data_IF_465855986301
#
_entry.id   IF_465855986301
#
_cell.length_a   1.000
_cell.length_b   1.000
_cell.length_c   1.000
_cell.angle_alpha   90.00
_cell.angle_beta   90.00
_cell.angle_gamma   90.00
#
_symmetry.space_group_name_H-M   'P 1'
#
loop_
_entity.id
_entity.type
_entity.pdbx_description
1 polymer ?
#
# COMPACT_ATOMS: atom_id res chain seq x y z
N UNK A 1 51.31 41.78 -8.50
CA UNK A 1 51.39 43.12 -8.05
C UNK A 1 50.26 42.79 -6.76
N UNK A 2 50.90 43.62 -5.37
CA UNK A 2 50.52 42.97 -3.73
C UNK A 2 49.50 43.52 -3.66
N UNK A 3 48.59 43.76 -2.28
CA UNK A 3 47.93 44.33 -1.56
C UNK A 3 46.78 44.42 -1.08
N UNK A 4 46.13 44.56 -0.19
CA UNK A 4 46.10 43.84 1.57
C UNK A 4 44.76 44.18 2.00
N UNK A 5 44.55 42.61 2.82
CA UNK A 5 43.80 42.83 4.27
C UNK A 5 42.91 43.79 4.49
N UNK A 6 41.80 43.11 5.15
CA UNK A 6 41.07 43.98 6.41
C UNK A 6 40.35 42.55 6.83
N UNK A 7 40.36 42.69 8.15
CA UNK A 7 39.74 41.49 9.05
C UNK A 7 38.79 42.65 10.00
N UNK A 8 37.77 41.37 10.59
CA UNK A 8 37.21 41.41 12.38
C UNK A 8 36.01 41.23 11.82
N UNK A 9 35.01 40.00 12.54
CA UNK A 9 36.00 39.73 14.07
C UNK A 9 34.49 39.73 15.25
N UNK A 10 34.06 39.16 15.82
CA UNK A 10 33.26 38.95 17.19
C UNK A 10 32.57 37.39 17.34
N UNK A 11 33.89 37.07 18.59
CA UNK A 11 33.26 35.73 18.92
C UNK A 11 32.35 36.51 20.41
N UNK A 12 31.44 35.27 20.84
CA UNK A 12 30.73 35.26 22.40
C UNK A 12 30.95 33.82 22.88
N UNK A 13 31.59 33.37 23.39
CA UNK A 13 31.28 32.62 24.50
C UNK A 13 31.95 33.45 25.97
N UNK A 14 30.99 33.02 27.41
CA UNK A 14 30.62 32.27 27.69
C UNK A 14 29.84 32.70 28.82
N UNK A 15 28.83 31.82 29.28
CA UNK A 15 28.86 32.05 31.05
C UNK A 15 28.05 30.67 31.60
N UNK A 16 29.06 30.12 32.69
CA UNK A 16 29.25 28.74 33.30
C UNK A 16 28.23 29.46 34.60
N UNK A 17 27.32 28.45 34.93
CA UNK A 17 27.45 29.08 36.91
C UNK A 17 27.18 27.34 36.74
N UNK A 18 27.60 26.60 38.05
CA UNK A 18 27.94 25.56 38.86
C UNK A 18 27.85 25.95 40.43
N UNK A 19 27.30 24.19 40.79
CA UNK A 19 27.17 24.33 41.93
C UNK A 19 25.65 24.06 42.63
N UNK A 20 25.08 23.14 43.85
CA UNK A 20 25.37 22.35 44.30
C UNK A 20 24.57 21.30 45.03
N UNK A 21 25.08 19.65 44.83
CA UNK A 21 24.88 18.62 45.42
C UNK A 21 23.56 18.53 46.50
N UNK A 22 22.60 17.40 45.76
CA UNK A 22 21.79 16.89 47.26
C UNK A 22 21.73 15.33 46.34
N UNK A 23 22.14 14.27 47.53
CA UNK A 23 22.25 12.68 47.56
C UNK A 23 20.78 12.13 48.25
N UNK A 24 20.19 11.65 47.62
CA UNK A 24 19.46 10.97 48.38
C UNK A 24 19.32 9.13 47.65
N UNK A 25 18.73 8.46 48.98
CA UNK A 25 19.34 6.92 48.67
C UNK A 25 18.39 5.88 47.97
N UNK A 26 19.27 4.67 47.72
CA UNK A 26 18.55 3.81 46.98
C UNK A 26 17.34 3.02 46.98
N UNK A 27 16.63 2.77 45.99
CA UNK A 27 15.46 1.89 46.19
C UNK A 27 15.81 0.91 44.68
N UNK A 28 15.58 -0.27 45.02
CA UNK A 28 15.70 -1.73 44.83
C UNK A 28 15.43 -1.78 42.73
N UNK A 29 16.46 -2.50 42.68
CA UNK A 29 16.30 -2.99 41.07
C UNK A 29 16.00 -4.31 41.60
N UNK A 30 14.17 -4.84 41.27
CA UNK A 30 13.83 -6.00 40.80
C UNK A 30 13.99 -6.32 39.80
N UNK A 31 14.31 -8.01 39.22
CA UNK A 31 14.36 -8.58 37.70
C UNK A 31 12.48 -8.40 37.62
N UNK A 32 12.13 -7.67 36.51
CA UNK A 32 11.17 -7.40 35.75
C UNK A 32 11.21 -8.81 34.73
N UNK A 33 11.31 -10.05 34.95
CA UNK A 33 10.87 -11.22 34.03
C UNK A 33 9.55 -10.66 33.22
N UNK A 34 9.72 -10.12 32.60
CA UNK A 34 8.89 -10.18 31.31
C UNK A 34 8.82 -11.16 30.32
N UNK A 35 7.51 -12.38 30.77
CA UNK A 35 7.68 -13.04 29.73
C UNK A 35 7.10 -13.17 28.37
N UNK A 36 7.45 -13.65 27.71
CA UNK A 36 7.08 -13.74 26.28
C UNK A 36 5.80 -14.26 26.10
N UNK A 37 4.89 -13.35 25.55
CA UNK A 37 3.31 -13.57 25.83
C UNK A 37 3.55 -14.03 23.84
N UNK A 38 3.89 -15.26 23.63
CA UNK A 38 3.61 -16.25 22.15
C UNK A 38 1.91 -16.33 21.99
N UNK A 39 1.24 -15.02 22.02
CA UNK A 39 0.12 -14.90 21.50
C UNK A 39 -0.06 -15.96 19.79
N UNK A 40 -0.28 -16.99 20.67
CA UNK A 40 -0.16 -17.55 19.11
C UNK A 40 -2.04 -17.18 18.17
N UNK A 41 -1.80 -16.40 17.26
CA UNK A 41 -2.75 -15.86 16.85
C UNK A 41 -3.71 -16.52 16.34
N UNK A 42 -4.93 -16.74 16.80
CA UNK A 42 -6.21 -17.29 16.42
C UNK A 42 -6.31 -17.40 14.92
N UNK A 43 -6.34 -18.68 14.09
CA UNK A 43 -6.24 -18.25 12.87
C UNK A 43 -7.54 -17.81 12.12
N UNK A 44 -7.65 -16.65 12.07
CA UNK A 44 -8.50 -15.60 11.48
C UNK A 44 -9.47 -16.24 10.39
N UNK A 45 -10.50 -16.96 10.70
CA UNK A 45 -11.79 -17.38 10.03
C UNK A 45 -11.00 -16.56 8.45
N UNK A 46 -11.83 -17.16 7.25
CA UNK A 46 -11.11 -16.35 6.14
C UNK A 46 -12.62 -15.86 6.07
N UNK A 47 -12.54 -14.72 5.10
CA UNK A 47 -13.28 -13.63 4.95
C UNK A 47 -14.72 -14.35 4.16
N UNK A 48 -15.94 -13.66 3.88
CA UNK A 48 -17.25 -14.23 3.40
C UNK A 48 -16.49 -14.51 1.64
N UNK A 49 -16.98 -15.30 1.00
CA UNK A 49 -16.98 -15.18 -0.40
C UNK A 49 -17.49 -14.19 -1.42
N UNK A 50 -17.62 -13.60 -2.37
CA UNK A 50 -18.41 -12.75 -3.19
C UNK A 50 -17.92 -11.06 -2.90
N UNK A 51 -16.53 -10.98 -2.02
CA UNK A 51 -15.98 -9.76 -1.38
C UNK A 51 -14.52 -9.70 -2.04
N UNK A 52 -14.19 -8.49 -1.95
CA UNK A 52 -12.59 -7.68 -2.46
C UNK A 52 -11.87 -8.34 -1.31
N UNK A 53 -10.65 -8.71 -1.10
CA UNK A 53 -10.05 -9.33 0.10
C UNK A 53 -8.70 -8.19 0.00
N UNK A 54 -8.54 -7.18 0.89
CA UNK A 54 -7.35 -6.46 0.34
C UNK A 54 -6.16 -6.67 1.83
N UNK A 55 -5.07 -6.66 1.33
CA UNK A 55 -4.07 -6.90 2.02
C UNK A 55 -3.02 -5.42 2.02
N UNK A 56 -2.29 -5.61 3.35
CA UNK A 56 -1.25 -4.67 3.35
C UNK A 56 -0.18 -5.53 3.67
N UNK A 57 0.92 -5.85 3.00
CA UNK A 57 2.03 -6.31 3.46
C UNK A 57 3.13 -5.67 3.89
N UNK A 58 3.59 -5.88 5.12
CA UNK A 58 4.56 -5.36 6.22
C UNK A 58 6.11 -5.91 6.08
N UNK A 59 6.83 -5.75 5.46
CA UNK A 59 8.45 -6.35 5.27
C UNK A 59 8.73 -5.89 6.95
N UNK A 60 9.24 -7.43 6.92
CA UNK A 60 10.00 -7.43 8.25
C UNK A 60 10.74 -6.26 8.95
N UNK A 61 11.70 -5.63 8.48
CA UNK A 61 12.56 -4.38 8.74
C UNK A 61 11.60 -3.04 8.51
N UNK A 62 10.30 -3.19 8.38
CA UNK A 62 9.27 -1.93 8.55
C UNK A 62 8.83 -1.50 9.56
N UNK A 63 8.89 -0.90 10.48
CA UNK A 63 7.72 -0.72 11.14
C UNK A 63 6.11 -0.49 11.08
N UNK A 64 5.20 -1.03 11.57
CA UNK A 64 3.94 -0.87 11.94
C UNK A 64 3.98 0.53 11.86
N UNK A 65 3.09 1.23 10.68
CA UNK A 65 2.69 2.54 10.64
C UNK A 65 1.14 2.89 10.29
N UNK A 66 -0.01 2.89 11.22
CA UNK A 66 -1.35 2.54 11.11
C UNK A 66 -1.95 3.47 10.15
N UNK A 67 -1.22 4.54 9.35
CA UNK A 67 -1.41 5.86 8.45
C UNK A 67 -1.91 4.42 6.85
N UNK A 68 -0.70 2.99 6.53
CA UNK A 68 -0.98 2.45 5.45
C UNK A 68 -2.12 1.34 5.54
N UNK A 69 -2.57 0.97 6.75
CA UNK A 69 -4.11 0.52 6.67
C UNK A 69 -5.18 1.40 6.55
N UNK A 70 -5.40 1.99 6.73
CA UNK A 70 -6.25 3.56 7.11
C UNK A 70 -5.81 4.33 5.95
N UNK A 71 -5.04 4.30 5.41
CA UNK A 71 -5.12 4.80 3.96
C UNK A 71 -5.58 4.22 2.71
N UNK A 72 -5.23 2.65 2.90
CA UNK A 72 -5.32 1.86 1.54
C UNK A 72 -7.09 1.61 1.93
N UNK A 73 -7.45 1.34 3.09
CA UNK A 73 -9.11 1.59 3.34
C UNK A 73 -9.89 2.36 2.63
N UNK A 74 -9.19 3.88 3.06
CA UNK A 74 -9.87 5.16 2.37
C UNK A 74 -9.97 4.99 1.15
N UNK A 75 -8.63 4.52 0.33
CA UNK A 75 -8.65 4.49 -1.02
C UNK A 75 -9.11 3.15 -1.73
N UNK A 76 -10.12 2.50 -1.08
CA UNK A 76 -10.72 1.54 -1.59
C UNK A 76 -11.95 1.54 -0.86
N UNK A 77 -12.58 2.19 -0.29
CA UNK A 77 -13.95 2.86 0.05
C UNK A 77 -14.28 4.01 -1.18
N UNK A 78 -12.93 4.56 -1.74
CA UNK A 78 -13.13 6.11 -2.55
C UNK A 78 -13.59 4.91 -4.02
N UNK A 79 -12.51 4.06 -4.22
CA UNK A 79 -13.01 3.03 -5.61
C UNK A 79 -14.77 2.59 -5.22
N UNK A 80 -15.11 1.88 -4.01
CA UNK A 80 -16.02 1.71 -3.93
C UNK A 80 -17.24 2.55 -4.37
N UNK A 81 -17.40 3.91 -3.74
CA UNK A 81 -18.28 5.51 -4.17
C UNK A 81 -17.93 5.18 -5.49
N UNK A 82 -16.86 5.27 -6.20
CA UNK A 82 -16.95 5.24 -7.69
C UNK A 82 -17.86 4.49 -8.28
N UNK A 83 -17.36 3.13 -8.47
CA UNK A 83 -18.07 2.31 -8.92
C UNK A 83 -19.85 2.21 -8.86
N UNK A 84 -20.03 2.97 -7.86
CA UNK A 84 -21.51 2.49 -7.29
C UNK A 84 -21.93 3.76 -8.05
N UNK A 85 -21.49 4.72 -8.47
CA UNK A 85 -21.49 6.07 -9.44
C UNK A 85 -21.89 5.80 -10.49
N UNK A 86 -21.07 5.02 -10.52
CA UNK A 86 -20.59 4.52 -12.66
C UNK A 86 -21.38 3.77 -12.90
N UNK A 87 -22.05 2.34 -12.49
CA UNK A 87 -22.70 1.50 -12.48
C UNK A 87 -23.99 0.82 -11.60
N UNK A 88 -24.34 2.03 -10.46
CA UNK A 88 -25.52 1.41 -9.64
C UNK A 88 -25.61 0.53 -8.71
N UNK A 89 -24.31 -0.28 -8.90
CA UNK A 89 -23.96 -1.31 -7.76
C UNK A 89 -22.46 -1.27 -7.30
N UNK A 90 -22.18 -1.77 -6.70
CA UNK A 90 -20.16 -1.65 -6.11
C UNK A 90 -20.42 -2.80 -5.63
N UNK A 91 -18.89 -3.41 -5.38
CA UNK A 91 -18.26 -4.72 -4.61
C UNK A 91 -18.38 -4.44 -3.19
N UNK A 92 -18.28 -5.43 -2.50
CA UNK A 92 -18.11 -5.62 -1.35
C UNK A 92 -16.55 -5.58 -0.58
N UNK A 93 -16.53 -4.69 0.72
CA UNK A 93 -15.17 -5.19 1.38
C UNK A 93 -15.46 -6.01 2.79
N UNK A 94 -14.35 -6.67 3.23
CA UNK A 94 -13.98 -7.27 4.01
C UNK A 94 -14.06 -6.27 5.47
N UNK A 95 -14.55 -7.41 6.54
CA UNK A 95 -14.57 -6.61 7.95
C UNK A 95 -13.29 -7.56 8.52
N UNK A 96 -11.99 -7.07 8.84
CA UNK A 96 -11.77 -5.57 8.29
C UNK A 96 -10.97 -5.00 6.87
N UNK A 97 -11.04 -4.24 6.78
CA UNK A 97 -10.96 -3.61 5.30
C UNK A 97 -9.63 -4.12 4.60
N UNK A 98 -8.76 -3.63 5.71
CA UNK A 98 -7.29 -3.90 5.36
C UNK A 98 -6.91 -4.96 6.03
N UNK A 99 -6.40 -6.57 5.66
CA UNK A 99 -5.79 -7.40 6.33
C UNK A 99 -3.95 -6.73 6.30
N UNK A 100 -3.93 -6.72 7.66
CA UNK A 100 -2.24 -6.38 7.99
C UNK A 100 -1.55 -7.91 8.08
N UNK A 101 -0.93 -7.72 7.21
CA UNK A 101 0.47 -9.30 6.81
C UNK A 101 1.71 -8.69 6.78
N UNK A 102 2.09 -9.37 8.11
CA UNK A 102 3.83 -9.20 8.40
C UNK A 102 4.02 -10.13 7.52
N UNK A 103 5.02 -9.49 6.74
CA UNK A 103 5.69 -10.50 5.76
C UNK A 103 6.78 -11.16 6.21
N UNK A 104 7.32 -12.31 5.44
CA UNK A 104 8.14 -13.39 5.96
C UNK A 104 9.56 -12.88 5.49
N UNK A 105 10.01 -11.34 5.47
CA UNK A 105 11.42 -11.12 4.20
C UNK A 105 11.17 -9.79 4.83
N UNK A 106 12.71 -9.28 4.66
CA UNK A 106 13.11 -7.60 4.72
C UNK A 106 12.62 -7.44 3.38
N UNK A 107 12.34 -5.42 3.22
CA UNK A 107 12.21 -5.14 2.34
C UNK A 107 12.98 -5.33 1.03
N UNK A 108 14.44 -5.72 1.17
CA UNK A 108 15.32 -5.96 0.14
C UNK A 108 15.16 -7.16 -0.31
N UNK A 109 14.84 -8.15 -0.15
CA UNK A 109 14.09 -9.89 -0.24
C UNK A 109 13.23 -9.29 -0.82
N UNK A 110 11.84 -8.60 -0.97
CA UNK A 110 11.03 -8.34 -2.00
C UNK A 110 11.28 -7.54 -3.53
N UNK A 111 12.78 -6.27 -3.53
CA UNK A 111 13.36 -5.98 -4.17
C UNK A 111 14.01 -6.79 -5.64
N UNK A 112 15.13 -8.06 -4.36
CA UNK A 112 16.28 -8.18 -4.99
C UNK A 112 15.50 -10.06 -5.45
N UNK A 113 15.37 -10.45 -4.60
CA UNK A 113 15.09 -12.54 -5.04
C UNK A 113 14.46 -12.27 -6.19
N UNK A 114 15.11 -13.28 -6.89
CA UNK A 114 14.95 -14.05 -8.28
C UNK A 114 14.88 -12.75 -9.36
N UNK A 115 15.56 -11.72 -9.49
CA UNK A 115 15.45 -10.64 -10.10
C UNK A 115 16.69 -9.85 -10.58
N UNK A 116 16.30 -9.62 -12.04
CA UNK A 116 17.93 -9.13 -12.89
C UNK A 116 17.35 -7.76 -13.68
N UNK A 117 18.25 -6.92 -13.61
CA UNK A 117 17.90 -6.16 -15.08
C UNK A 117 16.54 -5.33 -14.83
N UNK A 118 15.74 -5.48 -15.81
CA UNK A 118 14.11 -5.11 -16.39
C UNK A 118 12.98 -5.70 -14.83
N UNK A 119 13.77 -6.76 -14.75
CA UNK A 119 12.59 -7.70 -14.06
C UNK A 119 12.49 -7.25 -12.61
N UNK A 120 13.30 -6.18 -11.86
CA UNK A 120 13.03 -5.22 -10.79
C UNK A 120 11.86 -4.10 -10.74
N UNK A 121 11.19 -4.06 -12.04
CA UNK A 121 9.96 -3.61 -11.89
C UNK A 121 8.86 -4.11 -11.55
N UNK A 122 8.82 -5.21 -12.02
CA UNK A 122 7.89 -6.09 -11.18
C UNK A 122 8.41 -7.15 -9.90
N UNK A 123 9.98 -7.02 -9.31
CA UNK A 123 9.76 -7.71 -8.68
C UNK A 123 9.33 -7.85 -7.29
N UNK A 124 9.02 -6.32 -6.48
CA UNK A 124 8.67 -6.20 -5.39
C UNK A 124 7.34 -6.86 -5.26
N UNK A 125 6.16 -6.55 -6.85
CA UNK A 125 4.76 -7.44 -6.74
C UNK A 125 4.81 -8.59 -6.87
N UNK A 126 5.22 -9.24 -7.16
CA UNK A 126 5.59 -10.74 -8.09
C UNK A 126 5.80 -11.27 -6.54
N UNK A 127 6.93 -10.63 -5.84
CA UNK A 127 7.16 -11.67 -4.51
C UNK A 127 5.78 -11.73 -3.71
N UNK A 128 5.30 -10.65 -3.64
CA UNK A 128 4.38 -10.11 -2.62
C UNK A 128 3.14 -11.14 -3.12
N UNK A 129 3.01 -11.57 -4.32
CA UNK A 129 1.74 -12.04 -4.69
C UNK A 129 1.98 -12.97 -4.26
N UNK A 130 3.24 -13.72 -4.67
CA UNK A 130 3.37 -15.49 -4.27
C UNK A 130 3.57 -15.59 -3.51
N UNK A 131 4.30 -14.88 -2.33
CA UNK A 131 3.46 -15.15 -0.42
C UNK A 131 2.38 -14.76 -0.26
N UNK A 132 1.53 -14.13 -0.55
CA UNK A 132 0.35 -13.82 -0.57
C UNK A 132 -0.94 -15.49 -0.80
N UNK A 133 -0.70 -15.74 -2.02
CA UNK A 133 -1.40 -16.69 -2.56
C UNK A 133 -0.67 -17.97 -2.01
N UNK A 134 0.41 -18.49 -1.56
CA UNK A 134 0.95 -19.56 -0.52
C UNK A 134 0.58 -19.60 0.71
N UNK A 135 0.36 -18.35 1.39
CA UNK A 135 -0.06 -17.89 2.44
C UNK A 135 -1.47 -18.71 3.01
N UNK A 136 -2.29 -17.85 2.28
CA UNK A 136 -3.49 -17.88 2.37
C UNK A 136 -4.18 -18.70 1.19
N UNK A 137 -3.87 -19.55 0.52
CA UNK A 137 -4.01 -20.58 -0.48
C UNK A 137 -4.97 -20.18 -1.57
N UNK A 138 -4.78 -18.58 -1.72
CA UNK A 138 -5.04 -17.73 -2.98
C UNK A 138 -4.81 -18.33 -4.36
N UNK A 139 -6.12 -18.55 -5.46
CA UNK A 139 -5.42 -18.69 -6.78
C UNK A 139 -5.40 -17.64 -7.41
N UNK A 140 -4.89 -17.31 -8.83
CA UNK A 140 -5.11 -16.32 -9.07
C UNK A 140 -5.79 -16.61 -11.13
N UNK A 141 -6.67 -16.31 -11.16
CA UNK A 141 -7.94 -15.61 -10.50
C UNK A 141 -8.80 -16.88 -9.58
N UNK A 142 -8.86 -16.24 -8.17
CA UNK A 142 -9.35 -16.85 -7.39
C UNK A 142 -11.12 -16.70 -7.60
N UNK A 143 -12.15 -17.88 -7.23
CA UNK A 143 -13.47 -17.95 -7.56
C UNK A 143 -14.22 -17.35 -6.22
N UNK A 144 -13.13 -17.42 -5.05
CA UNK A 144 -14.16 -16.37 -3.91
C UNK A 144 -13.85 -15.07 -3.54
N UNK A 145 -12.45 -14.43 -3.79
CA UNK A 145 -12.49 -13.46 -3.62
C UNK A 145 -11.75 -12.75 -4.96
N UNK A 146 -11.87 -11.58 -5.48
CA UNK A 146 -11.31 -10.65 -5.90
C UNK A 146 -9.68 -9.98 -4.57
N UNK A 147 -8.58 -9.98 -5.17
CA UNK A 147 -7.71 -9.02 -4.45
C UNK A 147 -6.84 -8.39 -4.89
N UNK A 148 -6.49 -7.41 -3.34
CA UNK A 148 -5.87 -6.27 -3.80
C UNK A 148 -4.49 -6.55 -2.96
N UNK A 149 -3.62 -6.54 -3.44
CA UNK A 149 -2.24 -6.42 -2.22
C UNK A 149 -1.44 -5.39 -2.61
N UNK A 150 -0.65 -4.39 -1.48
CA UNK A 150 -0.21 -3.45 -1.38
C UNK A 150 0.98 -3.93 -0.64
N UNK A 151 1.97 -3.44 -0.58
CA UNK A 151 3.75 -4.12 0.38
C UNK A 151 4.28 -2.49 0.18
N UNK A 152 4.96 -2.29 1.56
CA UNK A 152 5.50 -1.46 1.88
C UNK A 152 7.30 -1.40 1.71
N UNK A 153 7.50 -1.92 0.39
CA UNK A 153 8.97 -2.30 -0.37
C UNK A 153 8.65 -1.47 -1.49
N UNK A 154 9.65 -0.91 -1.93
CA UNK A 154 10.00 0.05 -3.30
C UNK A 154 11.25 -0.20 -3.40
N UNK A 155 12.00 -0.23 -4.80
CA UNK A 155 13.55 0.28 -5.64
C UNK A 155 13.30 1.24 -6.01
N UNK A 156 13.16 2.38 -5.35
CA UNK A 156 13.08 4.19 -5.49
C UNK A 156 13.22 4.12 -7.29
N UNK A 157 12.28 4.65 -8.08
CA UNK A 157 12.34 5.07 -9.87
C UNK A 157 12.12 3.64 -10.40
N UNK A 158 11.63 2.30 -9.81
CA UNK A 158 12.03 1.38 -10.54
C UNK A 158 10.73 0.60 -10.58
N UNK A 159 10.79 -0.08 -9.24
CA UNK A 159 9.46 -0.99 -9.07
C UNK A 159 8.04 -0.44 -9.38
N UNK A 160 7.21 -1.03 -9.67
CA UNK A 160 6.09 -0.94 -9.66
C UNK A 160 5.29 -1.67 -9.59
N UNK A 161 3.54 -1.44 -10.23
CA UNK A 161 2.32 -1.81 -9.74
C UNK A 161 1.35 -2.10 -11.14
N UNK A 162 0.45 -2.88 -11.02
CA UNK A 162 -0.35 -3.34 -11.62
C UNK A 162 -1.70 -4.00 -11.52
N UNK A 163 -2.40 -4.77 -12.50
CA UNK A 163 -3.45 -5.15 -11.89
C UNK A 163 -3.86 -6.52 -13.55
N UNK A 164 -4.31 -7.97 -13.15
CA UNK A 164 -5.08 -8.72 -14.04
C UNK A 164 -6.14 -9.05 -13.53
N UNK A 165 -6.85 -9.96 -13.94
CA UNK A 165 -8.29 -10.22 -13.77
C UNK A 165 -8.40 -11.34 -12.54
N UNK A 166 -9.17 -10.99 -11.12
CA UNK A 166 -9.06 -10.88 -9.98
C UNK A 166 -7.54 -10.86 -8.91
N UNK A 167 -6.78 -9.44 -9.39
CA UNK A 167 -5.98 -9.41 -8.44
C UNK A 167 -5.13 -7.84 -9.23
N UNK A 168 -5.27 -7.07 -7.73
CA UNK A 168 -4.43 -5.61 -8.07
C UNK A 168 -2.97 -6.04 -6.86
N UNK A 169 -2.07 -5.47 -7.96
CA UNK A 169 -0.93 -5.43 -6.61
C UNK A 169 0.26 -4.47 -7.39
N UNK A 170 0.25 -3.73 -6.10
CA UNK A 170 1.14 -2.74 -5.67
C UNK A 170 2.08 -2.46 -4.92
N UNK A 171 3.16 -2.12 -5.42
CA UNK A 171 4.27 -1.64 -4.77
C UNK A 171 4.43 -0.41 -3.46
N UNK A 172 5.67 0.34 -2.71
CA UNK A 172 5.69 0.84 -1.67
C UNK A 172 5.31 2.24 -2.25
N UNK A 173 5.59 2.84 -3.37
CA UNK A 173 5.19 3.99 -3.73
C UNK A 173 3.58 4.52 -3.50
N UNK A 174 3.03 3.09 -4.12
CA UNK A 174 1.44 3.11 -3.92
C UNK A 174 0.74 3.21 -2.66
N UNK A 175 1.64 2.36 -1.73
CA UNK A 175 1.58 1.83 -0.45
C UNK A 175 1.43 3.56 0.36
N UNK A 176 2.77 3.85 0.01
CA UNK A 176 3.27 5.37 0.84
C UNK A 176 1.82 6.46 0.08
N UNK A 177 1.34 6.47 -1.41
CA UNK A 177 1.01 7.32 -1.97
C UNK A 177 -0.98 7.41 -0.96
N UNK A 178 -1.38 5.78 -0.74
CA UNK A 178 -2.37 5.61 0.13
C UNK A 178 -2.34 6.20 1.07
N UNK A 179 -1.47 6.09 1.66
CA UNK A 179 -0.88 6.88 3.61
C UNK A 179 -0.66 8.01 3.56
N UNK A 180 -0.91 8.89 2.39
CA UNK A 180 -0.77 10.09 2.01
C UNK A 180 0.49 10.68 2.54
N UNK A 181 1.35 10.10 1.82
CA UNK A 181 3.23 10.36 1.88
C UNK A 181 3.20 10.59 0.60
N UNK A 182 3.68 11.50 0.36
CA UNK A 182 3.63 12.40 -0.85
C UNK A 182 2.84 12.30 -1.91
N UNK A 183 2.47 13.48 -2.75
CA UNK A 183 1.84 13.29 -4.30
C UNK A 183 0.22 13.91 -4.03
N UNK A 184 -0.40 13.91 -4.61
CA UNK A 184 -2.27 14.27 -4.62
C UNK A 184 -2.87 12.69 -4.57
N UNK A 185 -3.79 12.58 -3.47
CA UNK A 185 -4.65 11.94 -3.27
C UNK A 185 -5.49 11.46 -4.41
N UNK A 186 -5.71 12.36 -5.42
CA UNK A 186 -6.73 11.99 -6.65
C UNK A 186 -6.13 11.30 -7.47
N UNK A 187 -4.51 10.99 -7.60
CA UNK A 187 -3.49 10.44 -8.34
C UNK A 187 -3.92 8.73 -7.87
N UNK A 188 -4.15 8.24 -6.03
CA UNK A 188 -4.09 7.45 -5.88
C UNK A 188 -5.62 6.77 -6.13
N UNK A 189 -6.34 7.42 -5.92
CA UNK A 189 -7.91 7.28 -6.36
C UNK A 189 -8.27 6.83 -7.60
N UNK A 190 -7.30 7.44 -8.61
CA UNK A 190 -7.90 7.29 -9.89
C UNK A 190 -6.85 6.05 -10.10
N UNK A 191 -5.89 5.92 -9.66
CA UNK A 191 -5.14 4.41 -9.81
C UNK A 191 -5.39 3.17 -9.49
N UNK A 192 -6.27 3.13 -8.19
CA UNK A 192 -7.08 2.62 -7.42
C UNK A 192 -8.25 1.71 -8.74
N UNK A 193 -9.39 2.45 -8.87
CA UNK A 193 -9.80 2.66 -9.75
C UNK A 193 -9.76 1.98 -11.18
N UNK A 194 -8.41 2.24 -11.58
CA UNK A 194 -8.47 2.04 -12.84
C UNK A 194 -7.56 0.64 -12.87
N UNK A 195 -6.91 0.31 -11.81
CA UNK A 195 -6.44 -1.15 -11.37
C UNK A 195 -7.79 -1.95 -11.08
N UNK A 196 -8.73 -1.91 -10.05
CA UNK A 196 -9.27 -2.19 -9.69
C UNK A 196 -10.46 -2.71 -11.66
N UNK A 197 -10.57 -2.05 -12.49
CA UNK A 197 -10.68 -2.02 -13.68
C UNK A 197 -10.38 -3.09 -14.25
N UNK A 198 -9.14 -3.62 -14.35
CA UNK A 198 -8.44 -4.92 -14.68
C UNK A 198 -8.93 -6.05 -13.69
N UNK A 199 -8.53 -5.98 -12.52
CA UNK A 199 -9.04 -6.97 -11.66
C UNK A 199 -10.89 -7.64 -11.85
N UNK A 200 -11.32 -6.34 -12.38
CA UNK A 200 -13.20 -6.86 -13.04
C UNK A 200 -12.95 -7.34 -14.39
N UNK A 201 -11.82 -7.64 -15.12
CA UNK A 201 -11.40 -7.81 -16.66
C UNK A 201 -11.64 -6.52 -17.72
N UNK A 202 -11.36 -5.69 -17.36
CA UNK A 202 -11.16 -4.47 -18.62
C UNK A 202 -9.70 -4.73 -18.97
N UNK A 203 -9.79 -4.59 -20.15
CA UNK A 203 -8.06 -4.04 -20.71
C UNK A 203 -8.10 -2.34 -20.53
N UNK A 204 -6.54 -1.76 -20.93
CA UNK A 204 -6.47 -0.49 -21.03
C UNK A 204 -7.19 -0.31 -22.50
N UNK A 205 -7.25 1.00 -22.48
CA UNK A 205 -7.78 2.00 -23.64
C UNK A 205 -6.42 2.30 -24.09
N UNK A 206 -7.07 2.09 -25.56
CA UNK A 206 -5.90 1.74 -26.44
C UNK A 206 -5.14 3.94 -26.93
N UNK A 207 -6.13 4.61 -26.02
CA UNK A 207 -5.93 6.03 -25.93
C UNK A 207 -6.53 6.99 -24.80
N UNK A 208 -6.10 7.91 -24.69
CA UNK A 208 -6.70 8.70 -23.56
C UNK A 208 -7.67 9.31 -24.16
N UNK A 209 -8.67 8.78 -23.53
CA UNK A 209 -10.43 9.00 -23.83
C UNK A 209 -11.40 9.39 -22.75
N UNK A 210 -11.19 9.67 -21.62
CA UNK A 210 -11.74 10.13 -20.30
C UNK A 210 -12.48 8.96 -19.44
N UNK A 211 -12.39 7.77 -19.76
CA UNK A 211 -12.32 6.33 -19.09
C UNK A 211 -11.25 6.37 -17.83
N UNK A 212 -11.35 5.48 -17.02
CA UNK A 212 -10.66 5.47 -15.98
C UNK A 212 -9.35 4.12 -16.49
N UNK A 213 -9.83 3.44 -17.45
CA UNK A 213 -8.94 2.67 -18.11
C UNK A 213 -7.55 3.36 -19.17
N UNK A 214 -7.89 4.71 -19.47
CA UNK A 214 -6.49 4.72 -19.86
C UNK A 214 -5.71 5.97 -19.00
N UNK A 215 -4.99 6.80 -19.57
CA UNK A 215 -4.08 7.62 -19.00
C UNK A 215 -4.87 8.59 -17.97
N UNK A 216 -6.69 9.15 -18.54
CA UNK A 216 -7.08 10.25 -17.72
C UNK A 216 -7.27 9.67 -16.54
N UNK A 217 -7.47 8.15 -16.01
CA UNK A 217 -7.34 8.16 -14.20
C UNK A 217 -6.68 9.14 -13.49
N UNK A 218 -5.30 9.89 -14.12
CA UNK A 218 -5.07 10.78 -13.50
C UNK A 218 -6.01 11.96 -13.07
N UNK A 219 -7.11 12.10 -14.30
CA UNK A 219 -7.49 13.60 -13.89
C UNK A 219 -8.73 13.29 -12.88
N UNK A 220 -8.64 11.86 -12.01
CA UNK A 220 -10.15 11.62 -10.69
C UNK A 220 -10.04 13.27 -10.22
N UNK A 221 -11.14 13.32 -10.27
CA UNK A 221 -12.30 12.55 -10.36
C UNK A 221 -13.34 12.55 -11.53
N UNK A 222 -12.93 13.66 -12.51
CA UNK A 222 -13.73 13.53 -14.13
C UNK A 222 -12.92 12.74 -15.19
N UNK A 223 -13.67 11.43 -14.41
CA UNK A 223 -13.50 10.21 -15.85
C UNK A 223 -14.53 9.40 -15.44
N UNK A 224 -15.03 8.59 -16.72
CA UNK A 224 -16.67 7.65 -16.53
C UNK A 224 -16.29 6.66 -17.23
N UNK A 225 -16.47 5.52 -17.16
CA UNK A 225 -16.30 4.48 -17.64
C UNK A 225 -17.67 4.45 -18.86
N UNK A 226 -16.87 4.14 -19.94
CA UNK A 226 -18.16 3.92 -21.17
C UNK A 226 -18.92 2.70 -20.82
N UNK A 227 -20.10 3.17 -22.13
CA UNK A 227 -21.49 1.59 -21.65
C UNK A 227 -20.85 0.43 -22.29
N UNK A 228 -19.80 0.14 -22.88
CA UNK A 228 -18.73 -1.02 -23.21
C UNK A 228 -18.47 -1.66 -21.75
N UNK A 229 -17.51 -0.48 -21.42
CA UNK A 229 -17.22 -1.14 -20.33
C UNK A 229 -17.61 -1.21 -18.72
N UNK A 230 -19.14 -0.98 -18.99
CA UNK A 230 -20.04 -0.93 -17.72
C UNK A 230 -20.81 -2.46 -18.12
N UNK A 231 -20.73 -2.70 -18.83
CA UNK A 231 -21.31 -3.98 -19.81
C UNK A 231 -20.30 -5.14 -18.77
N UNK A 232 -19.19 -4.75 -19.21
CA UNK A 232 -18.05 -5.85 -19.36
C UNK A 232 -17.76 -6.38 -18.05
N UNK A 233 -18.03 -5.03 -17.17
CA UNK A 233 -17.51 -5.27 -15.70
C UNK A 233 -18.78 -6.15 -14.87
N UNK A 234 -19.80 -5.83 -15.64
CA UNK A 234 -21.40 -6.26 -14.82
C UNK A 234 -21.80 -7.56 -14.62
N UNK A 235 -21.08 -8.44 -16.82
CA UNK A 235 -21.19 -9.12 -16.83
C UNK A 235 -20.03 -10.09 -16.59
N UNK A 236 -19.46 -9.68 -16.18
CA UNK A 236 -17.42 -10.64 -16.04
C UNK A 236 -17.59 -11.62 -15.39
N UNK A 237 -16.30 -11.94 -14.83
CA UNK A 237 -16.58 -13.00 -14.35
C UNK A 237 -16.67 -12.88 -12.74
N UNK A 238 -16.63 -11.13 -12.16
CA UNK A 238 -16.48 -10.97 -10.77
C UNK A 238 -17.80 -10.13 -10.96
N UNK A 239 -18.78 -10.04 -11.86
CA UNK A 239 -20.54 -9.31 -11.72
C UNK A 239 -20.99 -9.96 -10.91
N UNK A 240 -20.66 -11.16 -10.33
CA UNK A 240 -21.61 -11.31 -9.09
C UNK A 240 -21.26 -10.86 -7.64
N UNK A 241 -20.34 -10.10 -7.63
CA UNK A 241 -19.51 -9.31 -6.52
C UNK A 241 -20.19 -8.01 -6.38
N UNK A 242 -20.90 -7.58 -7.46
CA UNK A 242 -21.77 -6.29 -7.24
C UNK A 242 -23.11 -6.49 -7.02
N UNK A 243 -22.93 -5.36 -5.63
CA UNK A 243 -24.42 -5.40 -5.14
C UNK A 243 -25.20 -3.77 -5.44
#
# INVERSE_FOLDING_TARGET
>A
MSITTTSRGRRWAAAIAVLLIGLAPAASAGPASAAEVGEAAEVAEAPPSGTVRVFWLKPTDKPFDQRYPDGIAAVMREAQRYYQQELGKTFILNDPVVEVVNGEHDENWYITNNCTGSDHYWCVVGNMHQELMRRFGISSPDSRWLNVGEISAEEPNRSGGGASLGWVTLSGHDADGAAGIGGNMNRWYGGMVHELGHAFGLPDSTSTDGTPMSASFYSYPNTHFSQAQKNAILNGRYGSFLH
#
